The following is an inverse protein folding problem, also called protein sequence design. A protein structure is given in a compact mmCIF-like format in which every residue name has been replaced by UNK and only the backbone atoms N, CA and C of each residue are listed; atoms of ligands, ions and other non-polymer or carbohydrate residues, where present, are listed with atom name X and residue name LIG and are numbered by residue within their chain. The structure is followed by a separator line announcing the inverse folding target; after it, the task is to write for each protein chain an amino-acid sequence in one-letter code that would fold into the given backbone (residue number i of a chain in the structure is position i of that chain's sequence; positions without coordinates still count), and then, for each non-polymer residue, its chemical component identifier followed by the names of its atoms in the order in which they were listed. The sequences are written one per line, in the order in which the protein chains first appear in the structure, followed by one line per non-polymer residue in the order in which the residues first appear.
data_IF_596929575297
#
_entry.id   IF_596929575297
#
_cell.length_a   1.000
_cell.length_b   1.000
_cell.length_c   1.000
_cell.angle_alpha   90.00
_cell.angle_beta   90.00
_cell.angle_gamma   90.00
#
_symmetry.space_group_name_H-M   'P 1'
#
loop_
_entity.id
_entity.type
_entity.pdbx_description
1 polymer ?
#
# COMPACT_ATOMS: atom_id res chain seq x y z
N UNK A 1 24.75 18.23 4.15
CA UNK A 1 25.08 17.10 4.44
C UNK A 1 25.37 16.53 2.99
N UNK A 2 26.84 15.90 2.51
CA UNK A 2 27.00 15.51 1.31
C UNK A 2 26.25 14.50 0.77
N UNK A 3 25.95 14.42 -0.26
CA UNK A 3 24.68 13.47 -1.04
C UNK A 3 25.24 11.63 -0.72
N UNK A 4 26.37 11.57 -0.49
CA UNK A 4 26.74 10.38 0.29
C UNK A 4 26.71 9.95 1.61
N UNK A 5 26.78 10.66 2.26
CA UNK A 5 26.58 10.95 4.04
C UNK A 5 24.91 10.66 3.99
N UNK A 6 24.00 11.48 3.37
CA UNK A 6 22.43 11.16 2.87
C UNK A 6 22.44 9.79 2.80
N UNK A 7 23.09 8.89 1.26
CA UNK A 7 22.63 7.83 1.14
C UNK A 7 22.59 6.42 2.28
N UNK A 8 23.91 7.17 2.90
CA UNK A 8 24.15 5.80 3.87
C UNK A 8 23.38 5.36 5.10
N UNK A 9 23.02 7.05 5.42
CA UNK A 9 22.28 6.99 6.60
C UNK A 9 20.69 6.40 6.10
N UNK A 10 20.07 6.91 5.14
CA UNK A 10 18.79 6.37 4.68
C UNK A 10 18.67 4.83 4.20
N UNK A 11 20.14 4.60 3.45
CA UNK A 11 20.50 3.63 3.42
C UNK A 11 20.07 2.35 4.06
N UNK A 12 21.16 2.69 5.55
CA UNK A 12 20.64 1.82 6.73
C UNK A 12 19.57 2.62 7.28
N UNK A 13 18.45 3.01 7.54
CA UNK A 13 17.17 3.79 7.30
C UNK A 13 16.34 2.50 7.06
N UNK A 14 16.85 2.22 5.24
CA UNK A 14 15.73 1.32 4.50
C UNK A 14 16.14 0.00 4.35
N UNK A 15 17.58 -0.48 5.30
CA UNK A 15 17.68 -1.85 5.79
C UNK A 15 16.67 -2.58 6.95
N UNK A 16 16.69 -0.87 7.81
CA UNK A 16 15.92 -0.67 8.90
C UNK A 16 14.55 -1.18 9.00
N UNK A 17 13.87 -1.47 7.77
CA UNK A 17 12.33 -1.65 7.78
C UNK A 17 12.18 -2.99 7.73
N UNK A 18 13.10 -4.02 7.86
CA UNK A 18 12.50 -5.36 8.09
C UNK A 18 12.24 -5.97 9.22
N UNK A 19 11.49 -6.98 9.61
CA UNK A 19 10.82 -7.37 10.29
C UNK A 19 11.50 -7.65 11.85
N UNK A 20 12.88 -7.52 11.85
CA UNK A 20 14.03 -7.94 13.00
C UNK A 20 14.75 -6.31 13.63
N UNK A 21 14.11 -5.74 14.11
CA UNK A 21 14.54 -4.66 14.87
C UNK A 21 13.57 -4.52 16.17
N UNK A 22 14.11 -4.27 17.32
CA UNK A 22 13.68 -4.53 18.39
C UNK A 22 13.56 -3.21 19.34
N UNK A 23 14.63 -2.19 18.60
CA UNK A 23 14.89 -0.73 19.18
C UNK A 23 13.91 0.37 18.71
N UNK A 24 12.97 0.70 19.78
CA UNK A 24 11.94 1.65 19.95
C UNK A 24 12.64 2.98 19.69
N UNK A 25 12.29 3.73 18.20
CA UNK A 25 13.18 4.70 18.00
C UNK A 25 12.15 6.08 18.38
N UNK A 26 12.78 6.80 19.31
CA UNK A 26 12.49 7.83 19.67
C UNK A 26 12.53 9.30 18.81
N UNK A 27 10.96 10.11 18.62
CA UNK A 27 11.69 10.75 17.53
C UNK A 27 11.72 12.22 17.95
N UNK A 28 12.38 12.77 17.55
CA UNK A 28 13.11 13.93 17.67
C UNK A 28 11.54 15.33 17.19
N UNK A 29 11.70 15.91 17.91
CA UNK A 29 10.12 17.11 17.89
C UNK A 29 10.45 17.72 16.05
N UNK A 30 11.71 18.17 15.79
CA UNK A 30 11.90 18.46 14.35
C UNK A 30 10.98 17.17 13.44
N UNK A 31 11.84 15.52 13.49
CA UNK A 31 11.16 14.76 12.79
C UNK A 31 10.06 14.58 12.94
N UNK A 32 9.17 14.84 14.09
CA UNK A 32 7.67 14.74 14.40
C UNK A 32 7.30 15.35 13.51
N UNK A 33 7.23 16.77 13.57
CA UNK A 33 6.83 17.88 12.52
C UNK A 33 6.86 17.27 11.05
N UNK A 34 7.90 17.56 10.57
CA UNK A 34 7.98 16.87 9.46
C UNK A 34 7.54 15.82 8.95
N UNK A 35 7.67 15.00 9.88
CA UNK A 35 6.73 13.47 9.33
C UNK A 35 5.15 13.93 9.39
N UNK A 36 4.43 14.66 10.11
CA UNK A 36 2.87 15.29 10.46
C UNK A 36 2.71 15.27 8.75
N UNK A 37 3.98 16.85 8.88
CA UNK A 37 3.37 16.86 7.59
C UNK A 37 3.01 16.29 6.18
N UNK A 38 4.22 15.32 6.17
CA UNK A 38 4.13 14.43 4.98
C UNK A 38 3.24 13.80 5.20
N UNK A 39 2.42 12.99 6.28
CA UNK A 39 1.23 12.34 6.59
C UNK A 39 0.11 13.37 5.91
N UNK A 40 -0.06 14.80 6.28
CA UNK A 40 -0.99 15.28 6.42
C UNK A 40 -1.18 15.75 4.68
N UNK A 41 0.13 15.75 3.90
CA UNK A 41 0.45 16.07 2.38
C UNK A 41 -0.66 14.81 1.90
N UNK A 42 0.03 13.60 2.28
CA UNK A 42 -0.46 12.19 1.53
C UNK A 42 -2.20 12.30 1.93
N UNK A 43 -2.43 12.34 3.02
CA UNK A 43 -4.15 12.85 2.90
C UNK A 43 -4.41 13.29 2.51
N UNK A 44 -4.33 14.62 2.23
CA UNK A 44 -5.06 15.63 1.40
C UNK A 44 -4.79 15.13 -0.19
N UNK A 45 -3.59 14.47 -0.28
CA UNK A 45 -3.71 14.80 -1.86
C UNK A 45 -3.97 12.93 -2.79
N UNK A 46 -3.55 12.09 -1.66
CA UNK A 46 -3.91 10.72 -1.86
C UNK A 46 -5.31 9.93 -1.58
N UNK A 47 -6.16 10.78 -0.44
CA UNK A 47 -7.19 10.18 0.35
C UNK A 47 -8.22 11.35 -0.83
N UNK A 48 -7.94 12.71 -0.46
CA UNK A 48 -9.13 13.64 -0.99
C UNK A 48 -8.80 13.99 -2.57
N UNK A 49 -7.67 14.41 -3.07
CA UNK A 49 -7.56 15.15 -4.39
C UNK A 49 -7.49 14.04 -5.30
N UNK A 50 -6.35 13.07 -5.26
CA UNK A 50 -6.41 12.27 -5.99
C UNK A 50 -7.73 11.46 -6.63
N UNK A 51 -8.56 10.56 -5.61
CA UNK A 51 -9.84 10.07 -5.81
C UNK A 51 -10.87 11.03 -5.99
N UNK A 52 -10.86 12.27 -5.58
CA UNK A 52 -11.89 12.80 -6.10
C UNK A 52 -12.30 13.54 -7.68
N UNK A 53 -10.84 13.60 -8.09
CA UNK A 53 -10.45 13.99 -9.51
C UNK A 53 -10.51 12.57 -10.65
N UNK A 54 -10.11 11.69 -10.07
CA UNK A 54 -10.62 10.54 -10.90
C UNK A 54 -11.98 9.95 -11.05
N UNK A 55 -12.64 10.41 -9.73
CA UNK A 55 -14.61 10.41 -9.49
C UNK A 55 -14.89 11.27 -11.03
N UNK A 56 -14.58 12.36 -10.49
CA UNK A 56 -14.91 13.56 -11.41
C UNK A 56 -14.92 13.64 -12.81
N UNK A 57 -13.09 12.83 -13.39
CA UNK A 57 -13.25 12.17 -14.86
C UNK A 57 -14.20 11.19 -15.07
N UNK A 58 -14.91 10.43 -14.23
CA UNK A 58 -15.26 9.31 -14.77
C UNK A 58 -14.66 7.98 -14.78
N UNK A 59 -14.14 8.33 -14.05
CA UNK A 59 -12.72 7.21 -14.03
C UNK A 59 -13.28 6.08 -12.66
N UNK A 60 -14.37 5.69 -12.36
CA UNK A 60 -14.54 5.26 -11.06
C UNK A 60 -14.04 3.68 -11.01
N UNK A 61 -13.70 2.90 -12.27
CA UNK A 61 -12.16 1.90 -11.78
C UNK A 61 -11.24 2.27 -11.25
N UNK A 62 -10.64 3.10 -11.84
CA UNK A 62 -9.22 3.47 -11.41
C UNK A 62 -9.43 3.96 -9.86
N UNK A 63 -10.30 5.00 -10.18
CA UNK A 63 -10.48 5.39 -8.46
C UNK A 63 -10.43 4.50 -7.24
N UNK A 64 -11.39 3.36 -7.74
CA UNK A 64 -11.27 2.28 -6.57
C UNK A 64 -10.71 1.27 -6.61
N UNK A 65 -9.53 0.86 -7.75
CA UNK A 65 -8.59 0.75 -7.68
C UNK A 65 -7.10 1.17 -6.67
N UNK A 66 -7.01 2.76 -7.26
CA UNK A 66 -6.05 3.76 -6.28
C UNK A 66 -6.44 3.30 -5.03
N UNK A 67 -7.57 3.36 -4.42
CA UNK A 67 -8.48 3.63 -2.79
C UNK A 67 -8.01 2.31 -2.49
N UNK A 68 -7.91 1.37 -2.98
CA UNK A 68 -7.71 -0.24 -2.14
C UNK A 68 -6.17 -0.58 -2.10
N UNK A 69 -5.50 0.50 -2.44
CA UNK A 69 -4.16 0.30 -2.44
C UNK A 69 -2.85 1.21 -1.94
N UNK A 70 -3.67 2.34 -1.67
CA UNK A 70 -3.42 3.12 -1.20
C UNK A 70 -1.91 3.15 -0.26
N UNK A 71 -1.72 2.00 0.62
CA UNK A 71 -0.57 1.54 1.50
C UNK A 71 0.91 1.15 0.75
N UNK A 72 0.45 0.49 -0.04
CA UNK A 72 1.14 0.09 -1.61
C UNK A 72 1.77 1.35 -2.03
N UNK A 73 1.09 2.52 -2.18
CA UNK A 73 1.73 4.10 -2.88
C UNK A 73 2.32 4.58 -1.33
N UNK A 74 2.06 4.47 -0.44
CA UNK A 74 2.37 5.33 0.93
C UNK A 74 4.08 4.28 0.90
N UNK A 75 3.75 2.79 0.94
CA UNK A 75 5.41 2.36 0.48
C UNK A 75 6.27 2.56 -0.57
N UNK A 76 5.93 2.69 -1.55
CA UNK A 76 6.73 3.44 -2.65
C UNK A 76 6.99 4.97 -2.04
N UNK A 77 6.00 5.70 -1.74
CA UNK A 77 6.46 6.98 -1.67
C UNK A 77 7.60 7.71 -0.31
N UNK A 78 7.24 6.43 0.49
CA UNK A 78 8.24 6.54 1.73
C UNK A 78 9.37 6.15 1.45
N UNK A 79 9.70 5.27 0.33
CA UNK A 79 11.14 5.20 -0.33
C UNK A 79 12.10 5.96 0.38
N UNK A 80 13.70 5.52 0.93
CA UNK A 80 14.37 6.75 1.22
C UNK A 80 13.89 7.72 2.17
N UNK A 81 12.97 7.88 2.61
CA UNK A 81 11.91 9.23 3.02
C UNK A 81 11.54 9.85 2.56
N UNK A 82 11.53 9.99 1.55
CA UNK A 82 10.61 11.01 0.71
C UNK A 82 11.44 12.04 0.31
N UNK A 83 10.79 13.10 -0.41
CA UNK A 83 11.71 14.40 -0.31
C UNK A 83 11.77 15.39 0.74
N UNK A 84 12.60 15.88 1.53
CA UNK A 84 13.25 16.20 2.34
C UNK A 84 12.95 15.08 3.81
N UNK A 85 13.03 13.54 3.71
CA UNK A 85 12.87 12.84 5.15
C UNK A 85 11.06 13.14 5.72
N UNK A 86 10.36 13.71 4.71
CA UNK A 86 9.08 14.21 5.49
C UNK A 86 8.54 12.90 5.04
N UNK A 87 8.76 11.89 4.70
CA UNK A 87 7.79 10.61 4.33
C UNK A 87 8.65 9.43 4.89
N UNK A 88 9.52 9.83 5.79
CA UNK A 88 10.82 9.15 6.87
C UNK A 88 9.94 7.24 7.10
N UNK A 89 8.65 8.39 8.35
CA UNK A 89 7.44 7.12 8.66
C UNK A 89 5.94 7.37 8.33
N UNK A 90 6.22 7.32 6.60
CA UNK A 90 5.02 7.60 6.11
C UNK A 90 3.82 6.25 6.21
N UNK A 91 5.10 5.06 5.48
CA UNK A 91 4.43 3.41 5.90
C UNK A 91 5.60 2.91 5.89
N UNK A 92 5.84 2.28 7.02
CA UNK A 92 6.59 1.27 7.43
C UNK A 92 5.98 0.15 7.84
N UNK A 93 6.30 -1.25 6.98
CA UNK A 93 6.02 -2.43 6.99
C UNK A 93 6.24 -2.80 8.45
N UNK A 94 7.48 -2.83 8.93
CA UNK A 94 7.95 -3.15 10.10
C UNK A 94 8.48 -1.81 11.18
N UNK A 95 6.98 -0.81 12.00
CA UNK A 95 6.82 0.39 12.40
C UNK A 95 7.66 0.13 13.64
N UNK A 96 9.09 0.87 14.01
CA UNK A 96 9.34 0.53 15.25
C UNK A 96 9.81 1.71 16.17
N UNK A 97 8.30 2.47 14.88
CA UNK A 97 8.18 3.87 16.46
C UNK A 97 6.65 3.80 16.40
N UNK A 98 5.87 4.49 17.51
CA UNK A 98 4.94 4.64 18.21
C UNK A 98 4.06 5.74 16.49
N UNK A 99 4.79 6.75 16.25
CA UNK A 99 4.59 7.41 14.96
C UNK A 99 3.89 6.54 13.77
N UNK A 100 5.35 6.09 13.02
CA UNK A 100 5.64 4.78 12.17
C UNK A 100 3.70 3.82 12.46
N UNK A 101 3.59 3.33 13.33
CA UNK A 101 2.79 2.49 14.04
C UNK A 101 1.00 3.19 13.22
N UNK A 102 0.89 3.75 14.05
CA UNK A 102 0.07 5.61 14.02
C UNK A 102 -0.18 5.61 12.49
N UNK A 103 0.45 5.64 11.95
CA UNK A 103 0.33 6.29 10.40
C UNK A 103 0.46 5.30 9.09
N UNK A 104 0.91 4.07 9.63
CA UNK A 104 0.86 2.62 8.59
C UNK A 104 -0.55 2.68 9.13
N UNK A 105 -1.06 2.33 10.11
CA UNK A 105 -2.55 1.78 10.41
C UNK A 105 -3.61 2.99 10.14
N UNK A 106 -3.37 3.96 9.73
CA UNK A 106 -4.06 5.00 9.49
C UNK A 106 -4.35 4.90 8.38
N UNK A 107 -3.25 4.65 7.36
CA UNK A 107 -3.35 4.56 5.62
C UNK A 107 -3.94 3.31 5.70
N UNK A 108 -3.60 2.66 6.06
CA UNK A 108 -4.32 0.93 6.12
C UNK A 108 -5.83 0.69 6.33
N UNK A 109 -6.19 1.79 7.21
CA UNK A 109 -7.02 1.82 7.30
C UNK A 109 -8.09 2.68 5.96
N UNK A 110 -7.72 3.74 5.06
CA UNK A 110 -7.88 3.70 4.28
C UNK A 110 -8.24 3.26 3.09
N UNK A 111 -7.24 2.17 3.29
CA UNK A 111 -6.76 1.09 1.83
C UNK A 111 -7.90 0.10 2.25
N UNK A 112 -8.11 -0.30 3.51
CA UNK A 112 -9.62 -1.31 3.31
C UNK A 112 -10.82 -0.42 3.34
N UNK A 113 -11.05 0.57 3.38
CA UNK A 113 -12.19 1.74 2.91
C UNK A 113 -12.29 1.05 1.58
N UNK A 114 -11.39 1.68 1.08
CA UNK A 114 -11.29 1.10 -0.81
C UNK A 114 -11.84 -0.57 -1.03
N UNK A 115 -10.89 -1.07 -0.58
CA UNK A 115 -10.94 -2.54 -0.45
C UNK A 115 -13.18 -2.70 -0.25
N UNK A 116 -13.55 -2.31 0.93
CA UNK A 116 -14.69 -2.43 0.73
C UNK A 116 -15.81 -1.29 -0.38
N UNK A 117 -15.64 -0.50 -1.08
CA UNK A 117 -15.96 0.26 -1.87
C UNK A 117 -16.05 -0.34 -3.58
N UNK A 118 -14.78 -0.74 -3.20
CA UNK A 118 -14.96 -2.09 -4.52
C UNK A 118 -15.53 -3.32 -4.52
N UNK A 119 -15.90 -3.93 -3.09
CA UNK A 119 -16.68 -5.10 -2.94
C UNK A 119 -17.95 -4.49 -2.96
N UNK A 120 -18.59 -3.29 -2.28
CA UNK A 120 -19.87 -2.73 -2.73
C UNK A 120 -20.24 -2.64 -3.98
N UNK A 121 -19.73 -1.61 -4.51
CA UNK A 121 -19.89 -1.53 -6.00
C UNK A 121 -19.88 -2.84 -7.18
N UNK A 122 -18.99 -3.66 -6.98
CA UNK A 122 -19.02 -5.24 -7.51
C UNK A 122 -20.15 -5.97 -6.93
N UNK A 123 -20.53 -6.10 -6.27
CA UNK A 123 -21.89 -6.67 -5.69
C UNK A 123 -23.07 -6.73 -6.23
N UNK A 124 -23.28 -4.42 -6.27
CA UNK A 124 -24.35 -4.00 -6.57
C UNK A 124 -24.51 -4.29 -8.21
N UNK A 125 -23.33 -4.06 -9.09
CA UNK A 125 -22.77 -4.36 -10.27
C UNK A 125 -23.30 -5.95 -10.79
N UNK A 126 -23.25 -6.80 -9.83
CA UNK A 126 -23.22 -8.12 -10.40
C UNK A 126 -24.65 -8.62 -9.68
N UNK A 127 -25.34 -7.62 -8.91
CA UNK A 127 -26.56 -7.91 -8.06
C UNK A 127 -26.57 -9.91 -6.82
N UNK A 128 -25.27 -9.45 -6.43
CA UNK A 128 -24.84 -10.89 -5.90
C UNK A 128 -23.56 -10.38 -4.70
N UNK A 129 -24.29 -10.51 -3.81
CA UNK A 129 -23.69 -10.16 -2.21
C UNK A 129 -22.00 -11.34 -2.39
N UNK A 130 -22.83 -12.38 -3.03
CA UNK A 130 -21.21 -13.93 -3.04
C UNK A 130 -20.06 -13.12 -3.75
N UNK A 131 -20.26 -12.70 -4.76
CA UNK A 131 -19.54 -12.34 -5.70
C UNK A 131 -18.49 -10.90 -5.17
N UNK A 132 -18.84 -10.03 -4.95
CA UNK A 132 -18.49 -8.76 -3.87
C UNK A 132 -17.63 -9.39 -2.81
N UNK A 133 -18.21 -10.64 -1.95
CA UNK A 133 -17.63 -10.68 -0.91
C UNK A 133 -16.25 -12.14 -1.03
N UNK A 134 -16.39 -12.69 -2.34
CA UNK A 134 -15.25 -13.45 -2.82
C UNK A 134 -14.19 -12.41 -3.56
N UNK A 135 -14.67 -11.04 -4.04
CA UNK A 135 -13.15 -10.47 -4.42
C UNK A 135 -12.75 -9.60 -3.00
N UNK A 136 -13.62 -9.03 -2.29
CA UNK A 136 -13.01 -8.89 -0.82
C UNK A 136 -11.88 -10.19 -0.15
N UNK A 137 -12.08 -11.42 -0.25
CA UNK A 137 -11.33 -12.19 0.58
C UNK A 137 -10.12 -12.43 -0.31
N UNK A 138 -10.07 -12.09 -1.68
CA UNK A 138 -9.21 -12.11 -2.84
C UNK A 138 -8.27 -11.22 -2.44
N UNK A 139 -8.95 -9.53 -2.99
CA UNK A 139 -8.34 -8.76 -1.96
C UNK A 139 -7.27 -8.74 -1.03
N UNK A 140 -8.12 -9.20 -0.12
CA UNK A 140 -7.40 -9.07 1.56
C UNK A 140 -5.97 -10.19 1.34
N UNK A 141 -6.34 -11.12 0.80
CA UNK A 141 -4.98 -11.97 0.46
C UNK A 141 -4.10 -11.66 -0.08
N UNK A 142 -4.33 -11.38 -1.44
CA UNK A 142 -3.41 -10.40 -2.34
C UNK A 142 -2.55 -9.56 -1.69
N UNK A 143 -3.33 -8.18 -1.35
CA UNK A 143 -3.66 -7.21 -1.15
C UNK A 143 -2.76 -6.57 0.12
N UNK A 144 -3.03 -7.47 1.14
CA UNK A 144 -2.98 -7.19 2.19
C UNK A 144 -2.09 -8.10 2.71
N UNK A 145 -1.40 -9.14 2.42
CA UNK A 145 -0.95 -10.50 2.92
C UNK A 145 0.70 -10.12 2.10
N UNK A 146 0.52 -9.75 1.11
CA UNK A 146 1.88 -10.00 0.47
C UNK A 146 3.19 -8.46 0.02
N UNK A 147 2.57 -7.54 -0.14
CA UNK A 147 3.34 -7.04 -0.89
C UNK A 147 4.50 -5.46 -0.17
N UNK A 148 3.89 -5.26 0.97
CA UNK A 148 4.84 -4.13 1.33
C UNK A 148 6.26 -4.48 1.92
N UNK A 149 6.55 -6.20 2.24
CA UNK A 149 8.30 -5.76 2.64
C UNK A 149 8.81 -6.37 0.72
N UNK A 150 8.03 -6.81 0.09
CA UNK A 150 8.57 -7.14 -1.25
C UNK A 150 9.01 -5.61 -2.17
N UNK A 151 8.02 -4.76 -2.14
CA UNK A 151 8.49 -3.91 -2.93
C UNK A 151 9.38 -2.95 -2.26
N UNK A 152 9.33 -3.09 -1.14
CA UNK A 152 10.49 -2.20 -0.41
C UNK A 152 12.33 -3.07 -0.44
N UNK A 153 12.45 -4.34 -0.90
CA UNK A 153 13.41 -5.23 -1.14
C UNK A 153 13.49 -4.96 -2.15
N UNK A 154 12.39 -4.66 -3.50
CA UNK A 154 12.94 -4.52 -4.63
C UNK A 154 13.49 -3.65 -5.30
N UNK A 155 12.84 -2.37 -4.16
CA UNK A 155 13.23 -1.10 -4.63
C UNK A 155 14.61 -0.60 -4.04
N UNK A 156 15.03 -1.23 -2.89
CA UNK A 156 16.25 -1.54 -2.41
C UNK A 156 17.09 -2.21 -3.10
N UNK A 157 17.21 -2.70 -3.67
CA UNK A 157 17.83 -4.01 -5.10
C UNK A 157 17.94 -2.64 -5.96
N UNK A 158 16.99 -2.48 -6.44
CA UNK A 158 16.96 -1.63 -7.63
C UNK A 158 17.78 -0.18 -7.55
N UNK A 159 17.71 0.48 -6.49
CA UNK A 159 18.44 2.05 -5.61
C UNK A 159 20.23 1.33 -5.68
N UNK A 160 20.26 0.32 -5.19
CA UNK A 160 21.87 -0.70 -4.83
C UNK A 160 22.58 -0.67 -6.21
N UNK A 161 21.32 -1.30 -7.24
CA UNK A 161 21.96 -1.00 -8.99
C UNK A 161 22.06 0.26 -9.25
N UNK A 162 21.11 0.92 -9.31
CA UNK A 162 21.76 2.40 -9.58
C UNK A 162 22.56 3.30 -9.32
N UNK A 163 23.08 2.90 -7.63
CA UNK A 163 23.93 3.31 -7.03
C UNK A 163 25.43 2.89 -7.43
N UNK A 164 25.03 1.62 -8.06
CA UNK A 164 26.30 0.96 -8.68
C UNK A 164 26.76 1.23 -9.89
N UNK A 165 25.98 2.27 -10.87
CA UNK A 165 25.95 3.00 -11.93
C UNK A 165 26.84 4.14 -11.62
N UNK A 166 26.91 4.90 -10.25
CA UNK A 166 27.28 6.26 -9.97
C UNK A 166 26.01 7.32 -10.32
N UNK A 167 24.75 7.17 -10.44
CA UNK A 167 23.97 7.64 -10.50
C UNK A 167 23.80 8.92 -9.15
N UNK A 168 23.11 9.82 -9.53
CA UNK A 168 23.10 10.85 -8.27
C UNK A 168 21.84 10.20 -7.31
N UNK A 169 21.81 10.93 -6.51
CA UNK A 169 20.94 10.24 -5.32
C UNK A 169 19.35 11.00 -5.47
N UNK A 170 19.12 12.20 -6.19
CA UNK A 170 17.95 13.10 -6.72
C UNK A 170 17.41 11.92 -8.14
N UNK A 171 18.04 11.52 -9.07
CA UNK A 171 17.91 11.04 -10.20
C UNK A 171 17.80 9.68 -9.39
N UNK A 172 18.31 9.00 -9.62
CA UNK A 172 18.07 7.69 -8.07
C UNK A 172 16.60 7.53 -7.91
N UNK A 173 16.64 8.53 -6.40
CA UNK A 173 15.15 8.94 -6.07
C UNK A 173 14.15 8.25 -7.01
N UNK A 174 14.14 9.61 -7.92
CA UNK A 174 12.81 9.20 -8.76
C UNK A 174 13.00 8.02 -9.87
N UNK A 175 14.17 7.85 -10.26
CA UNK A 175 13.84 6.35 -11.22
C UNK A 175 13.70 5.43 -10.32
N UNK A 176 13.58 5.26 -8.60
CA UNK A 176 13.09 4.20 -7.83
C UNK A 176 11.39 4.59 -7.30
N UNK A 177 11.49 5.41 -7.61
CA UNK A 177 9.76 5.67 -6.98
C UNK A 177 9.26 5.72 -8.56
N UNK A 178 9.22 5.81 -9.61
CA UNK A 178 8.91 5.75 -11.14
C UNK A 178 8.71 3.80 -11.39
N UNK A 179 9.76 3.43 -11.04
CA UNK A 179 9.23 2.20 -10.81
C UNK A 179 8.85 0.95 -10.04
N UNK A 180 8.89 1.50 -8.57
CA UNK A 180 7.86 1.29 -7.55
C UNK A 180 7.12 1.49 -7.67
N UNK A 181 6.23 2.51 -8.69
CA UNK A 181 4.49 2.95 -8.82
C UNK A 181 4.60 2.31 -10.17
N UNK A 182 5.38 1.65 -11.43
CA UNK A 182 5.48 0.38 -12.15
C UNK A 182 5.08 -0.58 -11.56
N UNK A 183 6.12 -1.05 -10.71
CA UNK A 183 5.47 -2.44 -9.61
C UNK A 183 4.48 -2.68 -9.17
N UNK A 184 3.86 -1.90 -8.44
CA UNK A 184 2.96 -1.39 -7.80
C UNK A 184 1.50 -1.19 -8.64
N UNK A 185 1.30 -1.24 -9.93
CA UNK A 185 0.27 -0.96 -11.23
C UNK A 185 0.75 -2.78 -11.38
N UNK A 186 1.59 -3.09 -11.42
CA UNK A 186 1.46 -4.75 -12.03
C UNK A 186 1.30 -5.15 -11.23
N UNK A 187 1.70 -5.76 -10.07
CA UNK A 187 1.08 -5.80 -8.35
C UNK A 187 -0.91 -5.95 -8.79
N UNK A 188 -1.20 -5.06 -8.95
CA UNK A 188 -2.49 -4.73 -9.18
C UNK A 188 -2.78 -4.82 -10.16
N UNK A 189 -2.84 -5.32 -11.41
CA UNK A 189 -3.22 -6.35 -12.55
C UNK A 189 -2.93 -7.52 -12.57
N UNK A 190 -2.35 -8.11 -11.47
CA UNK A 190 -1.91 -9.42 -11.43
C UNK A 190 -2.97 -10.02 -10.31
N UNK A 191 -3.30 -8.93 -9.07
CA UNK A 191 -4.29 -9.19 -8.16
C UNK A 191 -5.79 -9.03 -8.86
N UNK A 192 -6.20 -8.11 -10.21
CA UNK A 192 -7.44 -8.59 -11.09
C UNK A 192 -7.38 -9.60 -11.25
N UNK A 193 -5.98 -10.54 -11.83
CA UNK A 193 -6.09 -11.28 -13.25
C UNK A 193 -6.58 -12.56 -12.22
N UNK A 194 -5.33 -12.80 -11.00
CA UNK A 194 -5.93 -14.05 -9.83
C UNK A 194 -7.59 -13.97 -9.33
N UNK A 195 -8.13 -12.39 -9.28
CA UNK A 195 -9.30 -12.31 -8.61
C UNK A 195 -10.10 -13.18 -9.61
N UNK A 196 -10.27 -13.04 -11.44
CA UNK A 196 -11.09 -13.18 -12.41
C UNK A 196 -11.15 -14.76 -12.10
N UNK A 197 -10.13 -15.40 -12.10
CA UNK A 197 -10.14 -16.92 -11.62
C UNK A 197 -10.28 -17.06 -10.62
N UNK A 198 -9.92 -16.60 -9.32
CA UNK A 198 -10.41 -17.30 -8.26
C UNK A 198 -11.96 -16.87 -7.67
N UNK A 199 -12.41 -16.15 -8.40
CA UNK A 199 -13.96 -15.32 -7.77
C UNK A 199 -14.82 -16.06 -7.93
N UNK A 200 -14.99 -17.26 -9.19
CA UNK A 200 -16.07 -18.84 -8.91
C UNK A 200 -16.09 -19.58 -8.00
N UNK A 201 -14.77 -19.99 -7.57
CA UNK A 201 -14.58 -21.05 -6.77
C UNK A 201 -14.83 -20.53 -5.44
N UNK A 202 -14.11 -19.68 -4.90
CA UNK A 202 -14.67 -18.83 -4.24
C UNK A 202 -16.04 -18.62 -3.22
N UNK A 203 -16.81 -17.87 -4.68
CA UNK A 203 -18.12 -17.72 -4.65
C UNK A 203 -19.11 -18.63 -4.36
N UNK A 204 -18.94 -19.67 -5.43
CA UNK A 204 -19.20 -21.15 -5.02
C UNK A 204 -19.14 -21.67 -3.49
N UNK A 205 -18.35 -21.63 -3.14
CA UNK A 205 -17.65 -22.49 -1.78
C UNK A 205 -18.91 -21.36 -0.57
N UNK A 206 -18.79 -20.09 -0.60
CA UNK A 206 -19.22 -19.55 0.07
C UNK A 206 -21.10 -19.59 0.34
N UNK A 207 -21.26 -19.64 -1.00
CA UNK A 207 -22.55 -19.62 -1.15
C UNK A 207 -23.24 -21.58 -0.46
N UNK A 208 -22.70 -22.75 -0.92
CA UNK A 208 -22.40 -23.70 -0.08
C UNK A 208 -22.17 -23.70 1.56
N UNK A 209 -21.48 -22.76 1.73
CA UNK A 209 -21.37 -22.58 3.23
C UNK A 209 -22.32 -22.11 4.13
N UNK A 210 -23.27 -20.75 3.20
CA UNK A 210 -24.23 -20.71 3.81
C UNK A 210 -25.69 -21.08 3.48
N UNK A 211 -25.87 -22.34 2.90
CA UNK A 211 -26.34 -22.69 2.59
C UNK A 211 -27.18 -24.23 3.24
N UNK A 212 -26.04 -24.61 3.97
CA UNK A 212 -25.28 -25.43 5.10
C UNK A 212 -26.33 -24.89 6.27
N UNK A 213 -25.76 -24.28 6.50
CA UNK A 213 -25.73 -23.69 8.05
C UNK A 213 -27.87 -23.37 7.66
N UNK A 214 -28.32 -22.39 7.01
CA UNK A 214 -29.64 -22.86 6.76
C UNK A 214 -30.33 -24.33 6.84
N UNK A 215 -29.87 -25.11 6.30
CA UNK A 215 -29.94 -26.39 6.56
C UNK A 215 -30.33 -27.07 7.62
N UNK A 216 -29.50 -26.69 8.42
CA UNK A 216 -28.66 -26.57 10.11
C UNK A 216 -30.12 -26.09 11.30
N UNK A 217 -30.45 -24.98 10.52
CA UNK A 217 -31.08 -24.00 11.25
C UNK A 217 -32.76 -24.42 11.19
N UNK A 218 -33.29 -25.92 10.05
CA UNK A 218 -34.40 -26.20 10.22
C UNK A 218 -34.61 -27.94 10.91
N UNK A 219 -33.73 -28.37 11.10
CA UNK A 219 -33.28 -29.64 11.47
C UNK A 219 -33.30 -29.27 13.13
#
# INVERSE_FOLDING_TARGET
MNDIQHDKLVGEFGKGRTLINKNVVHLTKQEFNKNLLGLTIFIFMGVMVIPNYLIKSKHFFLASLYCSNLDMIATVLGFAGGPFDIWKYLYNPSAISYYGFLSSTLINFFALIGVGIVCFLDARLNNNIFSGLSRYIIAIVITYLLPGNIIVYIMNTFSEYLFKMNITYRLRYSLVIAFGLIFVAAIIAFERFLGGIADVPVESALKYLLQKENLNKLI
#
